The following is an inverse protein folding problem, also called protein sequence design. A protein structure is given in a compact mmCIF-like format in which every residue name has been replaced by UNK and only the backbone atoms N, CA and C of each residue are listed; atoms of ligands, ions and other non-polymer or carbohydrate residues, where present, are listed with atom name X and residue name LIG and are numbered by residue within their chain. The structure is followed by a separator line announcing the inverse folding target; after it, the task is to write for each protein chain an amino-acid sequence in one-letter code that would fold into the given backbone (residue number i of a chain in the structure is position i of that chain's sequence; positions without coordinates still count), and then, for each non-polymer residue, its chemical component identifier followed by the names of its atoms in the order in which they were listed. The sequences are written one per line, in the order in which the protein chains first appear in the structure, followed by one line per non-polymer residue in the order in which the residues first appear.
data_IF_588092765597
#
_entry.id   IF_588092765597
#
_cell.length_a   1.000
_cell.length_b   1.000
_cell.length_c   1.000
_cell.angle_alpha   90.00
_cell.angle_beta   90.00
_cell.angle_gamma   90.00
#
_symmetry.space_group_name_H-M   'P 1'
#
loop_
_entity.id
_entity.type
_entity.pdbx_description
1 polymer ?
#
# COMPACT_ATOMS: atom_id res chain seq x y z
N UNK A 1 68.63 -22.17 -8.49
CA UNK A 1 67.23 -22.12 -8.27
C UNK A 1 66.33 -20.70 -7.58
N UNK A 2 65.96 -20.05 -8.78
CA UNK A 2 65.67 -18.89 -8.25
C UNK A 2 63.82 -18.96 -8.76
N UNK A 3 62.92 -19.26 -7.55
CA UNK A 3 61.41 -19.49 -7.40
C UNK A 3 61.14 -18.09 -7.95
N UNK A 4 60.46 -18.12 -9.23
CA UNK A 4 59.32 -16.80 -9.80
C UNK A 4 58.18 -16.78 -9.40
N UNK A 5 57.39 -16.12 -7.98
CA UNK A 5 56.46 -16.28 -7.48
C UNK A 5 55.80 -15.52 -8.60
N UNK A 6 54.61 -16.13 -9.83
CA UNK A 6 53.07 -15.34 -10.01
C UNK A 6 52.00 -14.58 -9.21
N UNK A 7 52.25 -13.34 -9.53
CA UNK A 7 51.36 -11.72 -9.22
C UNK A 7 50.33 -12.01 -9.53
N UNK A 8 49.29 -12.53 -9.20
CA UNK A 8 47.48 -12.76 -9.61
C UNK A 8 47.17 -11.52 -9.58
N UNK A 9 47.58 -10.37 -10.16
CA UNK A 9 45.87 -9.95 -10.35
C UNK A 9 44.71 -9.84 -10.90
N UNK A 10 44.07 -9.87 -9.47
CA UNK A 10 42.68 -10.10 -9.15
C UNK A 10 41.97 -8.52 -9.80
N UNK A 11 42.03 -8.72 -11.27
CA UNK A 11 40.90 -6.98 -12.07
C UNK A 11 39.24 -7.82 -11.33
N UNK A 12 39.19 -6.57 -9.96
CA UNK A 12 37.96 -6.23 -9.40
C UNK A 12 37.48 -5.58 -10.76
N UNK A 13 36.55 -6.19 -11.57
CA UNK A 13 35.25 -6.04 -12.45
C UNK A 13 34.30 -4.85 -11.66
N UNK A 14 34.48 -3.70 -11.56
CA UNK A 14 33.80 -2.69 -11.22
C UNK A 14 32.18 -3.03 -12.34
N UNK A 15 31.63 -4.14 -12.02
CA UNK A 15 30.03 -3.92 -12.09
C UNK A 15 29.18 -3.02 -11.50
N UNK A 16 28.88 -2.05 -12.03
CA UNK A 16 28.25 -0.96 -11.65
C UNK A 16 26.60 -2.51 -10.66
N UNK A 17 26.18 -1.61 -9.54
CA UNK A 17 25.22 -2.29 -8.93
C UNK A 17 23.92 -2.75 -9.61
N UNK A 18 23.31 -3.65 -9.26
CA UNK A 18 22.04 -3.57 -10.37
C UNK A 18 21.12 -2.62 -9.84
N UNK A 19 20.78 -2.13 -8.72
CA UNK A 19 19.86 -1.07 -8.23
C UNK A 19 20.44 0.23 -9.10
N UNK A 20 21.81 0.60 -9.36
CA UNK A 20 21.83 1.79 -10.26
C UNK A 20 21.60 1.80 -11.56
N UNK A 21 20.94 0.84 -12.26
CA UNK A 21 20.55 0.77 -13.65
C UNK A 21 18.87 1.03 -13.23
N UNK A 22 18.57 0.09 -12.74
CA UNK A 22 17.27 0.21 -12.30
C UNK A 22 16.72 2.09 -11.78
N UNK A 23 17.44 2.35 -11.31
CA UNK A 23 17.28 3.85 -10.12
C UNK A 23 17.47 4.88 -11.98
N UNK A 24 18.45 4.67 -12.36
CA UNK A 24 19.41 5.64 -13.30
C UNK A 24 17.28 6.04 -14.17
N UNK A 25 16.98 4.46 -14.79
CA UNK A 25 16.24 4.15 -15.90
C UNK A 25 14.86 4.75 -14.95
N UNK A 26 14.64 4.71 -13.80
CA UNK A 26 13.59 5.25 -13.44
C UNK A 26 13.60 6.73 -12.72
N UNK A 27 14.54 7.55 -12.41
CA UNK A 27 14.68 8.97 -12.10
C UNK A 27 14.61 9.93 -14.09
N UNK A 28 15.33 8.82 -14.68
CA UNK A 28 15.16 9.00 -16.23
C UNK A 28 13.79 9.36 -16.68
N UNK A 29 13.42 8.20 -16.18
CA UNK A 29 11.45 7.83 -16.72
C UNK A 29 10.88 9.26 -15.77
N UNK A 30 11.05 9.54 -14.45
CA UNK A 30 10.59 10.82 -14.00
C UNK A 30 11.13 12.22 -14.57
N UNK A 31 12.09 12.87 -14.88
CA UNK A 31 12.31 13.47 -15.84
C UNK A 31 11.53 13.60 -16.98
N UNK A 32 11.28 12.79 -18.04
CA UNK A 32 10.95 12.74 -18.78
C UNK A 32 9.34 12.70 -18.63
N UNK A 33 8.44 12.25 -17.69
CA UNK A 33 7.25 12.67 -17.37
C UNK A 33 6.73 11.04 -18.09
N UNK A 34 7.36 9.98 -18.21
CA UNK A 34 7.35 8.87 -18.69
C UNK A 34 5.95 7.88 -17.54
N UNK A 35 4.97 8.73 -17.41
CA UNK A 35 4.14 7.70 -17.00
C UNK A 35 4.13 5.88 -17.08
N UNK A 36 4.02 5.82 -18.20
CA UNK A 36 4.20 4.27 -18.23
C UNK A 36 5.12 3.12 -18.27
N UNK A 37 6.14 4.03 -18.35
CA UNK A 37 7.82 3.47 -17.37
C UNK A 37 7.44 3.64 -15.67
N UNK A 38 7.01 4.85 -15.62
CA UNK A 38 7.03 4.91 -14.32
C UNK A 38 6.07 4.15 -13.51
N UNK A 39 4.90 3.75 -13.64
CA UNK A 39 3.90 2.78 -13.51
C UNK A 39 4.52 1.14 -13.67
N UNK A 40 5.17 0.73 -14.56
CA UNK A 40 5.49 -0.79 -14.79
C UNK A 40 6.95 -0.79 -13.25
N UNK A 41 7.14 0.43 -12.89
CA UNK A 41 8.47 0.71 -11.86
C UNK A 41 8.19 1.05 -11.00
N UNK A 42 7.28 1.56 -10.29
CA UNK A 42 7.06 2.23 -8.61
C UNK A 42 5.28 2.16 -8.62
N UNK A 43 5.16 2.13 -7.09
CA UNK A 43 3.53 1.72 -6.72
C UNK A 43 3.78 3.54 -6.07
N UNK A 44 4.63 4.29 -6.26
CA UNK A 44 4.59 5.58 -5.50
C UNK A 44 5.36 6.22 -6.82
N UNK A 45 4.12 7.80 -6.70
CA UNK A 45 4.54 8.58 -8.26
C UNK A 45 5.78 9.79 -7.21
N UNK A 46 6.38 9.94 -8.25
CA UNK A 46 7.25 11.30 -7.71
C UNK A 46 6.55 12.52 -8.48
N UNK A 47 6.18 13.70 -8.27
CA UNK A 47 5.88 14.77 -8.72
C UNK A 47 6.99 15.54 -8.96
N UNK A 48 7.68 15.87 -9.76
CA UNK A 48 8.30 16.89 -10.23
C UNK A 48 7.82 18.47 -9.85
N UNK A 49 7.04 18.65 -9.86
CA UNK A 49 6.50 20.13 -9.30
C UNK A 49 6.09 19.82 -8.04
N UNK A 50 6.09 19.37 -7.22
CA UNK A 50 6.14 19.50 -5.55
C UNK A 50 7.50 19.02 -5.03
N UNK A 51 7.97 18.07 -5.75
CA UNK A 51 9.33 17.13 -4.75
C UNK A 51 10.94 17.35 -5.82
N UNK A 52 10.42 18.34 -6.70
CA UNK A 52 11.52 18.55 -7.72
C UNK A 52 12.08 16.93 -8.52
N UNK A 53 13.14 17.25 -8.90
CA UNK A 53 14.02 16.37 -9.83
C UNK A 53 15.17 15.93 -9.47
N UNK A 54 14.95 14.67 -9.73
CA UNK A 54 16.61 14.13 -9.09
C UNK A 54 17.53 14.23 -10.70
N UNK A 55 18.67 15.32 -10.24
CA UNK A 55 19.61 15.07 -11.44
C UNK A 55 21.06 14.46 -11.55
N UNK A 56 21.52 14.34 -10.54
CA UNK A 56 22.47 12.72 -10.46
C UNK A 56 22.12 12.44 -9.21
N UNK A 57 22.33 11.06 -8.30
CA UNK A 57 22.78 10.20 -7.74
C UNK A 57 24.13 9.41 -7.74
N UNK A 58 24.34 9.32 -6.59
CA UNK A 58 25.55 7.93 -6.29
C UNK A 58 24.69 7.18 -4.96
N UNK A 59 24.68 5.88 -4.95
CA UNK A 59 24.10 4.72 -3.89
C UNK A 59 25.37 4.80 -3.05
N UNK A 60 24.92 5.17 -1.79
CA UNK A 60 25.92 5.17 -0.32
C UNK A 60 25.59 3.61 0.35
N UNK A 61 24.77 3.00 0.27
CA UNK A 61 24.56 1.65 0.57
C UNK A 61 23.32 1.02 -0.04
N UNK A 62 23.67 -0.12 0.14
CA UNK A 62 21.85 -0.99 -0.01
C UNK A 62 21.95 -2.16 1.07
N UNK A 63 20.71 -1.68 1.74
CA UNK A 63 20.99 -2.85 2.62
C UNK A 63 20.71 -4.36 2.40
N UNK A 64 20.47 -5.24 3.14
CA UNK A 64 20.23 -6.42 2.89
C UNK A 64 18.68 -7.00 2.79
N UNK A 65 18.46 -7.84 1.75
CA UNK A 65 16.95 -7.89 1.91
C UNK A 65 16.54 -8.28 2.57
N UNK A 66 14.80 -8.12 3.11
CA UNK A 66 14.17 -8.26 4.30
C UNK A 66 13.17 -9.00 3.64
N UNK A 67 12.75 -10.07 4.02
CA UNK A 67 11.63 -11.02 3.75
C UNK A 67 10.28 -10.90 4.84
N UNK A 68 9.16 -10.60 4.32
CA UNK A 68 7.98 -11.06 4.90
C UNK A 68 7.59 -11.62 4.07
N UNK A 69 6.58 -12.64 5.38
CA UNK A 69 4.99 -13.42 4.89
C UNK A 69 4.31 -12.48 4.28
N UNK A 70 3.85 -12.41 3.31
CA UNK A 70 2.58 -11.90 2.79
C UNK A 70 0.96 -13.43 2.69
N UNK A 71 0.41 -13.06 3.88
CA UNK A 71 -0.73 -14.11 4.12
C UNK A 71 -1.84 -13.18 3.43
N UNK A 72 -2.26 -13.56 2.28
CA UNK A 72 -3.47 -12.57 1.06
C UNK A 72 -4.59 -13.64 1.72
N UNK A 73 -4.78 -14.55 1.89
CA UNK A 73 -5.75 -15.40 2.02
C UNK A 73 -6.47 -14.96 3.53
N UNK A 74 -5.64 -15.10 4.52
CA UNK A 74 -6.19 -14.59 5.94
C UNK A 74 -6.86 -13.08 5.75
N UNK A 75 -6.06 -12.33 4.66
CA UNK A 75 -6.52 -10.62 4.79
C UNK A 75 -7.64 -11.15 3.91
N UNK A 76 -8.08 -11.33 2.75
CA UNK A 76 -9.19 -11.94 2.21
C UNK A 76 -10.46 -12.48 2.76
N UNK A 77 -10.12 -13.55 3.82
CA UNK A 77 -10.77 -13.65 4.93
C UNK A 77 -11.36 -13.24 5.88
N UNK A 78 -10.54 -12.03 6.06
CA UNK A 78 -11.00 -11.33 7.21
C UNK A 78 -11.75 -10.24 6.91
N UNK A 79 -11.31 -9.67 5.33
CA UNK A 79 -12.54 -8.77 4.76
C UNK A 79 -13.84 -9.19 4.27
N UNK A 80 -13.86 -10.94 3.84
CA UNK A 80 -15.07 -11.56 3.94
C UNK A 80 -16.32 -11.42 5.10
N UNK A 81 -15.31 -11.48 6.19
CA UNK A 81 -16.02 -12.12 7.64
C UNK A 81 -16.38 -10.52 8.29
N UNK A 82 -15.88 -9.85 7.83
CA UNK A 82 -15.87 -8.40 7.93
C UNK A 82 -17.27 -7.75 7.53
N UNK A 83 -17.44 -8.02 5.96
CA UNK A 83 -18.43 -7.82 5.09
C UNK A 83 -20.08 -8.79 5.76
N UNK A 84 -19.89 -9.90 5.99
CA UNK A 84 -20.60 -10.37 6.40
C UNK A 84 -21.57 -10.81 7.89
N UNK A 85 -20.63 -9.94 8.73
CA UNK A 85 -21.13 -9.20 10.23
C UNK A 85 -21.82 -7.89 9.79
N UNK A 86 -21.16 -7.03 8.95
CA UNK A 86 -22.11 -6.06 8.71
C UNK A 86 -23.45 -6.22 7.94
N UNK A 87 -23.39 -6.77 6.95
CA UNK A 87 -25.21 -7.80 6.38
C UNK A 87 -25.58 -8.14 7.50
N UNK A 88 -24.94 -8.85 8.25
CA UNK A 88 -26.25 -9.31 9.68
C UNK A 88 -26.77 -8.34 10.95
N UNK A 89 -25.87 -7.61 11.05
CA UNK A 89 -26.24 -6.48 11.59
C UNK A 89 -27.24 -5.55 10.86
N UNK A 90 -27.18 -5.40 9.65
CA UNK A 90 -27.92 -4.80 9.23
C UNK A 90 -29.07 -5.37 8.63
N UNK A 91 -29.39 -6.65 8.87
CA UNK A 91 -30.73 -7.25 8.58
C UNK A 91 -31.12 -7.11 10.51
N UNK A 92 -30.48 -7.48 11.08
CA UNK A 92 -30.79 -6.90 12.47
C UNK A 92 -31.09 -5.89 12.79
N UNK A 93 -30.57 -4.81 12.55
CA UNK A 93 -31.35 -3.67 12.67
C UNK A 93 -32.67 -3.34 11.63
N UNK A 94 -32.58 -3.21 10.40
CA UNK A 94 -33.76 -3.26 9.67
C UNK A 94 -35.14 -3.59 10.69
N UNK A 95 -34.41 -5.24 11.28
CA UNK A 95 -35.95 -5.64 11.45
C UNK A 95 -36.38 -4.86 12.96
N UNK A 96 -35.31 -4.02 13.79
CA UNK A 96 -35.69 -3.29 15.32
C UNK A 96 -36.53 -2.02 14.00
N UNK A 97 -35.59 -1.37 13.65
CA UNK A 97 -36.51 -0.29 12.81
C UNK A 97 -38.16 -0.18 12.20
N UNK A 98 -38.62 -1.80 11.74
CA UNK A 98 -39.33 -2.46 11.48
C UNK A 98 -40.45 -2.52 12.25
N UNK A 99 -39.77 -2.83 13.57
CA UNK A 99 -40.88 -3.07 14.66
C UNK A 99 -40.84 -1.60 15.36
N UNK A 100 -40.24 -0.67 15.49
CA UNK A 100 -40.58 0.17 15.94
C UNK A 100 -40.63 1.85 15.09
N UNK A 101 -41.12 1.92 13.71
CA UNK A 101 -40.58 2.63 13.09
C UNK A 101 -41.57 3.79 13.38
N UNK A 102 -42.74 4.04 14.14
CA UNK A 102 -43.64 4.51 14.07
C UNK A 102 -43.01 5.58 15.65
N UNK A 103 -42.24 4.67 16.57
CA UNK A 103 -41.46 5.22 17.36
C UNK A 103 -40.43 6.10 17.18
N UNK A 104 -40.05 5.25 16.43
CA UNK A 104 -38.79 6.30 15.86
C UNK A 104 -38.61 6.99 14.85
N UNK A 105 -39.74 7.36 14.31
CA UNK A 105 -40.43 8.67 13.55
C UNK A 105 -40.54 9.64 14.03
N UNK A 106 -40.96 9.64 15.64
CA UNK A 106 -41.43 10.31 16.59
C UNK A 106 -40.17 11.33 17.24
N UNK A 107 -39.03 10.22 17.60
CA UNK A 107 -38.12 10.35 18.47
C UNK A 107 -37.38 11.59 17.16
N UNK A 108 -37.18 11.18 16.48
CA UNK A 108 -35.98 11.69 15.41
C UNK A 108 -36.77 13.19 14.93
N UNK A 109 -38.31 12.88 14.81
CA UNK A 109 -39.03 14.49 15.06
C UNK A 109 -38.29 15.22 15.92
N UNK A 110 -38.67 15.03 17.31
CA UNK A 110 -38.26 15.50 18.43
C UNK A 110 -37.19 15.72 18.80
N UNK A 111 -36.09 15.30 18.66
CA UNK A 111 -34.92 15.19 18.52
C UNK A 111 -34.09 17.31 17.55
N UNK A 112 -35.55 17.38 16.47
CA UNK A 112 -34.55 18.86 15.75
C UNK A 112 -35.77 20.04 16.94
N UNK A 113 -36.25 19.43 18.55
CA UNK A 113 -36.67 20.65 18.65
C UNK A 113 -36.07 20.72 19.96
N UNK A 114 -35.39 21.67 20.80
CA UNK A 114 -34.91 21.74 21.56
C UNK A 114 -35.16 21.68 23.05
N UNK A 115 -36.84 22.09 22.59
CA UNK A 115 -37.20 21.88 24.04
C UNK A 115 -38.10 20.90 23.67
N UNK A 116 -38.11 19.91 22.92
CA UNK A 116 -39.53 19.03 23.16
C UNK A 116 -38.68 18.18 24.23
N UNK A 117 -39.41 17.12 24.99
CA UNK A 117 -39.69 16.54 25.90
C UNK A 117 -39.68 14.96 25.64
N UNK A 118 -39.22 13.89 25.67
CA UNK A 118 -39.32 12.72 25.38
C UNK A 118 -40.13 12.04 26.29
N UNK A 119 -40.80 11.08 26.62
CA UNK A 119 -41.63 10.42 27.09
C UNK A 119 -40.67 9.25 27.53
N UNK A 120 -40.95 8.39 28.42
CA UNK A 120 -40.13 7.24 29.05
C UNK A 120 -39.93 5.83 28.03
N UNK A 121 -40.65 5.99 27.30
CA UNK A 121 -41.07 4.98 26.34
C UNK A 121 -39.76 5.38 24.83
N UNK A 122 -39.79 6.78 24.96
CA UNK A 122 -39.26 6.95 23.69
C UNK A 122 -38.15 7.18 23.90
N UNK A 123 -37.74 7.48 25.32
CA UNK A 123 -35.82 7.75 25.95
C UNK A 123 -35.53 6.33 25.31
N UNK A 124 -36.32 5.35 25.65
CA UNK A 124 -35.63 3.53 25.18
C UNK A 124 -35.55 3.74 23.72
N UNK A 125 -36.32 3.63 23.16
CA UNK A 125 -36.43 3.68 21.82
C UNK A 125 -35.20 4.52 21.44
N UNK A 126 -34.94 5.75 21.94
CA UNK A 126 -33.99 6.60 21.49
C UNK A 126 -33.06 5.97 21.58
N UNK A 127 -32.45 5.69 22.82
CA UNK A 127 -30.99 4.52 23.50
C UNK A 127 -30.66 3.45 22.45
N UNK A 128 -31.66 2.98 22.20
CA UNK A 128 -31.61 1.99 21.42
C UNK A 128 -31.47 2.17 19.98
N UNK A 129 -31.67 3.31 19.24
CA UNK A 129 -31.61 3.83 18.22
C UNK A 129 -30.32 4.06 18.03
N UNK A 130 -29.94 5.64 18.89
CA UNK A 130 -28.51 5.84 18.92
C UNK A 130 -27.70 4.50 19.03
N UNK A 131 -27.79 3.41 19.92
CA UNK A 131 -26.71 2.42 19.86
C UNK A 131 -26.41 2.02 18.37
N UNK A 132 -27.75 1.49 17.69
CA UNK A 132 -27.75 1.12 16.55
C UNK A 132 -26.99 1.63 15.37
N UNK A 133 -27.08 2.84 15.56
CA UNK A 133 -26.40 4.40 14.65
C UNK A 133 -24.91 3.94 14.80
N UNK A 134 -24.36 4.29 15.93
CA UNK A 134 -23.30 3.67 16.55
C UNK A 134 -22.40 2.24 16.17
N UNK A 135 -23.34 1.42 16.51
CA UNK A 135 -22.81 0.13 15.86
C UNK A 135 -22.44 0.04 14.69
N UNK A 136 -23.53 0.53 13.70
CA UNK A 136 -23.37 0.50 12.59
C UNK A 136 -22.04 1.01 11.67
N UNK A 137 -21.50 2.38 12.36
CA UNK A 137 -20.50 2.83 12.24
C UNK A 137 -19.39 2.28 12.36
N UNK A 138 -19.50 1.17 13.59
CA UNK A 138 -18.54 0.83 14.04
C UNK A 138 -18.03 -0.42 12.75
N UNK A 139 -19.59 -1.09 12.42
CA UNK A 139 -18.94 -2.30 11.43
C UNK A 139 -18.51 -2.24 10.28
N UNK A 140 -19.17 -0.31 9.56
CA UNK A 140 -18.65 0.01 8.13
C UNK A 140 -16.80 0.33 8.63
N UNK A 141 -16.82 0.83 9.67
CA UNK A 141 -15.02 1.01 9.76
C UNK A 141 -14.44 -0.12 9.53
N UNK A 142 -14.93 -0.91 10.23
CA UNK A 142 -14.30 -2.18 10.48
C UNK A 142 -13.82 -3.10 8.68
N UNK A 143 -14.78 -2.95 8.01
CA UNK A 143 -14.94 -3.46 6.53
C UNK A 143 -14.22 -2.47 5.27
N UNK A 144 -13.92 -0.81 6.28
CA UNK A 144 -13.10 -0.05 5.43
C UNK A 144 -11.85 -0.52 5.55
N UNK A 145 -11.34 -0.90 6.96
CA UNK A 145 -10.08 -1.11 7.88
C UNK A 145 -9.74 -2.63 6.68
N UNK A 146 -10.30 -3.45 6.74
CA UNK A 146 -10.46 -4.80 6.47
C UNK A 146 -9.86 -5.09 5.15
N UNK A 147 -10.75 -3.72 4.04
CA UNK A 147 -10.65 -3.83 2.64
C UNK A 147 -9.29 -2.76 2.48
N UNK A 148 -8.85 -1.99 3.08
CA UNK A 148 -7.49 -1.23 2.83
C UNK A 148 -6.67 -2.22 3.52
N UNK A 149 -6.60 -3.11 4.11
CA UNK A 149 -5.61 -4.23 4.39
C UNK A 149 -5.64 -5.07 2.97
N UNK A 150 -6.23 -5.48 2.93
CA UNK A 150 -5.90 -6.43 1.27
C UNK A 150 -5.81 -5.68 0.23
N UNK A 151 -6.05 -4.15 0.24
CA UNK A 151 -5.36 -3.16 -0.99
C UNK A 151 -4.45 -3.21 -0.99
N UNK A 152 -3.60 -2.33 0.16
CA UNK A 152 -1.95 -2.51 1.00
C UNK A 152 -1.49 -3.44 0.72
N UNK A 153 -2.00 -5.01 1.10
CA UNK A 153 -0.80 -6.01 0.58
C UNK A 153 -0.94 -6.56 -0.73
N UNK A 154 -1.68 -6.30 -1.06
CA UNK A 154 -1.86 -6.45 -2.34
C UNK A 154 -1.12 -5.67 -3.54
N UNK A 155 -1.46 -4.41 -3.70
CA UNK A 155 -1.12 -3.41 -4.73
C UNK A 155 0.30 -3.76 -4.53
N UNK A 156 1.53 -3.53 -4.23
CA UNK A 156 2.55 -3.93 -4.50
C UNK A 156 3.34 -5.08 -4.68
N UNK A 157 2.17 -6.50 -4.42
CA UNK A 157 2.47 -7.75 -4.82
C UNK A 157 1.67 -7.55 -6.40
N UNK A 158 1.51 -7.00 -6.93
CA UNK A 158 0.12 -7.15 -8.01
C UNK A 158 1.53 -6.24 -8.69
N UNK A 159 1.70 -4.97 -8.35
CA UNK A 159 2.73 -4.52 -9.28
C UNK A 159 3.82 -4.87 -9.74
N UNK A 160 4.44 -5.57 -8.63
CA UNK A 160 5.60 -6.64 -9.01
C UNK A 160 5.46 -7.77 -9.80
N UNK A 161 4.51 -8.59 -9.94
CA UNK A 161 4.03 -10.01 -10.79
C UNK A 161 3.19 -9.79 -12.08
N UNK A 162 2.76 -8.65 -12.39
CA UNK A 162 1.84 -8.25 -13.45
C UNK A 162 2.39 -7.83 -14.18
N UNK A 163 2.47 -8.26 -15.87
CA UNK A 163 2.89 -7.86 -16.91
C UNK A 163 2.56 -7.06 -17.47
N UNK A 164 2.41 -5.73 -18.32
CA UNK A 164 1.30 -5.83 -19.38
C UNK A 164 0.95 -6.85 -20.39
N UNK A 165 -0.50 -6.86 -20.79
CA UNK A 165 -0.62 -8.33 -21.59
C UNK A 165 -1.09 -9.50 -20.80
N UNK A 166 -0.58 -9.94 -19.17
CA UNK A 166 -1.05 -10.67 -18.69
C UNK A 166 -2.66 -10.82 -17.83
N UNK A 167 -2.96 -12.02 -17.32
CA UNK A 167 -4.28 -12.12 -16.71
C UNK A 167 -4.09 -11.08 -15.58
N UNK A 168 -4.44 -10.28 -14.75
CA UNK A 168 -4.77 -9.72 -13.62
C UNK A 168 -4.57 -10.99 -12.28
N UNK A 169 -3.83 -9.92 -11.16
CA UNK A 169 -3.51 -11.08 -10.13
C UNK A 169 -4.98 -11.26 -9.48
N UNK A 170 -4.78 -12.85 -8.92
CA UNK A 170 -5.63 -13.05 -8.51
C UNK A 170 -4.69 -13.42 -7.13
N UNK A 171 -5.01 -12.38 -5.81
CA UNK A 171 -4.32 -13.05 -4.94
C UNK A 171 -5.06 -13.93 -4.19
N UNK A 172 -5.75 -14.47 -4.10
CA UNK A 172 -6.42 -16.08 -3.45
C UNK A 172 -5.76 -17.26 -3.98
N UNK A 173 -5.02 -16.76 -4.85
CA UNK A 173 -4.19 -18.21 -5.68
C UNK A 173 -2.79 -17.75 -4.97
N UNK A 174 -2.32 -16.91 -4.81
CA UNK A 174 -1.10 -16.35 -4.33
C UNK A 174 -0.54 -17.21 -2.76
N UNK A 175 0.54 -17.51 -2.81
CA UNK A 175 1.92 -17.86 -1.50
C UNK A 175 3.10 -17.68 -1.25
N UNK A 176 3.60 -16.63 -0.65
CA UNK A 176 4.76 -15.97 -0.84
C UNK A 176 5.13 -15.63 0.19
N UNK A 177 5.93 -14.40 0.02
CA UNK A 177 6.70 -13.33 0.59
C UNK A 177 6.55 -11.82 0.01
N UNK A 178 6.56 -11.30 0.40
CA UNK A 178 7.16 -9.83 0.01
C UNK A 178 8.56 -9.76 0.23
N UNK A 179 9.75 -9.79 -0.56
CA UNK A 179 11.39 -9.44 -0.39
C UNK A 179 11.33 -7.87 -0.76
N UNK A 180 12.08 -6.74 0.29
CA UNK A 180 12.45 -5.86 0.22
C UNK A 180 13.45 -5.38 0.78
N UNK A 181 13.81 -4.07 0.14
CA UNK A 181 15.85 -3.31 0.49
C UNK A 181 15.16 -2.14 0.89
N UNK A 182 16.45 -1.48 1.08
CA UNK A 182 16.68 0.01 1.28
C UNK A 182 17.86 0.46 0.16
N UNK A 183 18.05 1.46 -0.57
CA UNK A 183 18.93 2.52 -1.24
C UNK A 183 19.00 3.31 -0.60
N UNK A 184 20.51 3.60 -0.25
CA UNK A 184 20.27 5.04 0.28
C UNK A 184 21.43 5.72 -0.82
N UNK A 185 21.11 6.92 -1.24
CA UNK A 185 21.46 7.94 -2.54
C UNK A 185 22.10 9.22 -1.93
N UNK A 186 23.30 9.82 -2.43
CA UNK A 186 23.83 10.82 -1.92
C UNK A 186 23.15 11.28 -3.61
N UNK A 187 22.07 12.40 -3.44
CA UNK A 187 21.60 13.11 -4.79
C UNK A 187 21.21 14.70 -4.92
N UNK A 188 21.51 14.84 -6.02
CA UNK A 188 21.12 16.49 -6.55
C UNK A 188 19.57 16.42 -7.27
N UNK A 189 18.83 17.11 -6.20
CA UNK A 189 18.07 17.60 -6.56
C UNK A 189 17.31 18.98 -6.71
N UNK A 190 16.95 18.92 -8.11
CA UNK A 190 16.60 20.55 -9.08
C UNK A 190 15.12 20.91 -7.85
N UNK A 191 14.69 21.82 -7.44
CA UNK A 191 12.92 22.22 -6.76
C UNK A 191 12.74 22.58 -7.73
N UNK A 192 11.33 22.67 -7.68
CA UNK A 192 10.57 23.67 -8.56
C UNK A 192 10.67 25.34 -9.24
N UNK A 193 11.88 25.73 -8.34
CA UNK A 193 12.04 26.82 -8.35
C UNK A 193 13.17 27.15 -9.49
N UNK A 194 14.16 25.79 -10.11
CA UNK A 194 14.89 25.35 -10.59
C UNK A 194 16.33 25.57 -9.78
N UNK A 195 16.55 25.00 -8.33
CA UNK A 195 17.53 25.39 -7.76
C UNK A 195 18.07 24.35 -7.61
N UNK A 196 18.97 24.04 -7.88
CA UNK A 196 20.02 22.41 -7.35
C UNK A 196 20.41 22.65 -5.76
N UNK A 197 20.07 21.46 -5.15
CA UNK A 197 20.61 20.79 -4.03
C UNK A 197 20.82 19.99 -3.69
N UNK A 198 22.24 19.51 -2.62
CA UNK A 198 22.01 18.53 -2.08
C UNK A 198 21.36 17.58 -1.31
N UNK A 199 20.89 15.96 -1.46
CA UNK A 199 19.78 15.61 -0.51
C UNK A 199 20.10 14.05 -0.87
N UNK A 200 19.92 13.67 0.78
CA UNK A 200 19.95 12.35 1.07
C UNK A 200 18.54 11.27 0.55
N UNK A 201 18.51 10.81 0.11
CA UNK A 201 17.17 9.72 -0.22
C UNK A 201 17.24 8.57 0.08
N UNK A 202 15.85 7.78 0.41
CA UNK A 202 16.35 6.51 1.03
C UNK A 202 14.93 5.97 0.05
N UNK A 203 15.51 5.16 -1.50
CA UNK A 203 14.49 4.23 -1.85
C UNK A 203 14.16 2.98 -1.28
N UNK A 204 12.93 2.53 -0.96
CA UNK A 204 12.70 1.11 -0.74
C UNK A 204 12.20 0.48 -2.11
N UNK A 205 12.72 -0.18 -2.30
CA UNK A 205 12.40 -1.69 -3.64
C UNK A 205 12.14 -2.56 -2.80
N UNK A 206 10.51 -2.54 -3.44
CA UNK A 206 10.25 -4.46 -3.20
C UNK A 206 10.03 -5.49 -4.23
N UNK A 207 9.89 -6.88 -3.94
CA UNK A 207 9.31 -7.76 -4.70
C UNK A 207 8.41 -8.57 -4.65
N UNK A 208 7.37 -9.69 -5.06
CA UNK A 208 6.57 -10.27 -4.55
C UNK A 208 7.99 -11.66 -4.69
N UNK A 209 8.20 -13.08 -3.86
CA UNK A 209 8.47 -14.39 -4.52
C UNK A 209 7.45 -14.59 -4.24
N UNK A 210 6.97 -16.15 -4.15
CA UNK A 210 6.39 -17.36 -4.38
C UNK A 210 5.73 -18.38 -5.09
N UNK A 211 4.65 -18.52 -5.38
CA UNK A 211 3.74 -19.44 -6.04
C UNK A 211 2.63 -18.93 -6.21
N UNK A 212 2.11 -18.80 -7.33
CA UNK A 212 0.80 -18.15 -8.07
C UNK A 212 0.25 -18.96 -8.88
N UNK A 213 -0.93 -19.95 -8.36
CA UNK A 213 -1.64 -20.84 -9.26
C UNK A 213 -1.26 -22.63 -8.61
N UNK A 214 0.33 -22.31 -8.26
CA UNK A 214 1.07 -23.95 -8.07
C UNK A 214 2.13 -23.42 -8.81
N UNK A 215 2.79 -22.15 -9.54
CA UNK A 215 3.59 -22.58 -10.36
C UNK A 215 4.68 -21.39 -9.43
N UNK A 216 5.91 -21.82 -8.97
CA UNK A 216 6.70 -20.55 -8.71
C UNK A 216 6.84 -19.60 -9.78
N UNK A 217 6.87 -18.33 -8.91
CA UNK A 217 6.73 -16.39 -9.57
C UNK A 217 7.71 -16.08 -8.56
N UNK A 218 8.80 -15.17 -9.33
CA UNK A 218 9.67 -13.98 -8.75
C UNK A 218 9.19 -12.55 -9.34
N UNK A 219 8.90 -11.78 -8.93
CA UNK A 219 8.26 -10.61 -9.33
C UNK A 219 9.75 -9.64 -9.91
N UNK A 220 9.07 -8.80 -10.74
CA UNK A 220 10.29 -7.83 -10.65
C UNK A 220 10.55 -6.36 -9.20
N UNK A 221 11.65 -5.75 -9.00
CA UNK A 221 11.71 -4.92 -8.11
C UNK A 221 10.83 -3.68 -8.63
N UNK A 222 10.39 -3.20 -7.90
CA UNK A 222 9.81 -2.13 -7.93
C UNK A 222 10.07 -1.18 -6.72
N UNK A 223 9.64 0.50 -7.14
CA UNK A 223 9.78 1.27 -6.10
C UNK A 223 8.48 1.40 -4.73
N UNK A 224 8.56 1.52 -3.51
CA UNK A 224 7.30 1.31 -2.92
C UNK A 224 7.12 2.65 -1.94
N UNK A 225 8.31 3.62 -2.20
CA UNK A 225 8.44 4.52 -1.09
C UNK A 225 9.99 4.87 -1.49
N UNK A 226 9.83 6.30 -1.69
CA UNK A 226 10.84 7.65 -1.17
C UNK A 226 10.94 8.51 -0.31
N UNK A 227 11.62 8.78 0.88
CA UNK A 227 11.74 9.73 1.47
C UNK A 227 13.25 10.28 1.35
N UNK A 228 13.02 11.42 1.74
CA UNK A 228 14.45 12.60 1.96
C UNK A 228 14.01 13.91 0.74
N UNK A 229 12.96 13.44 0.06
CA UNK A 229 12.33 14.38 -1.07
C UNK A 229 11.44 15.15 -0.58
#
# INVERSE_FOLDING_TARGET
MTAVLPLALTAAACSRPPEQQFLTQFFRAARARDNTTLAMMSAVSLDPREQGTVEDFTITSVTPENRTPLDLKSLLEAERQARDAESEFAKRKMEYQNANLPVIEQVVKLERDPKARLTPAQQVVKAAWDKWREDSATYTRAVSAARAAVVDATGPAEASLTQPGQPPFDPSAFTGEMVSKDVVLDAEIRNPQGQTAPATLTVTMTRAVGTLGGEAREGRWIITRIAGV
#
